data_IF_931170388046
#
_entry.id   IF_931170388046
#
_cell.length_a   1.000
_cell.length_b   1.000
_cell.length_c   1.000
_cell.angle_alpha   90.00
_cell.angle_beta   90.00
_cell.angle_gamma   90.00
#
_symmetry.space_group_name_H-M   'P 1'
#
loop_
_entity.id
_entity.type
_entity.pdbx_description
1 polymer ?
#
# COMPACT_ATOMS: atom_id res chain seq x y z
N UNK A 1 -16.26 -20.57 20.90
CA UNK A 1 -15.90 -20.58 20.25
C UNK A 1 -15.68 -20.10 19.90
N UNK A 2 -15.73 -19.64 18.92
CA UNK A 2 -15.57 -19.51 18.32
C UNK A 2 -15.43 -19.00 17.39
N UNK A 3 -15.12 -18.73 17.06
CA UNK A 3 -15.06 -18.42 16.15
C UNK A 3 -14.37 -18.04 15.52
N UNK A 4 -14.83 -17.73 15.78
CA UNK A 4 -13.86 -17.24 15.19
C UNK A 4 -13.82 -17.60 14.37
N UNK A 5 -14.75 -17.99 13.06
CA UNK A 5 -14.34 -18.09 11.52
C UNK A 5 -14.13 -17.31 10.98
N UNK A 6 -14.59 -15.77 11.13
CA UNK A 6 -14.27 -14.56 10.40
C UNK A 6 -13.25 -14.50 11.03
N UNK A 7 -12.68 -14.91 11.94
CA UNK A 7 -11.26 -14.52 12.23
C UNK A 7 -10.23 -14.79 12.08
N UNK A 8 -10.12 -15.45 11.15
CA UNK A 8 -9.15 -15.89 10.34
C UNK A 8 -8.12 -14.90 10.54
N UNK A 9 -6.94 -15.41 11.41
CA UNK A 9 -6.17 -14.75 11.43
C UNK A 9 -5.22 -14.21 10.27
N UNK A 10 -4.77 -12.96 9.87
CA UNK A 10 -4.33 -12.69 8.60
C UNK A 10 -3.04 -13.47 8.45
N UNK A 11 -2.51 -13.36 7.42
CA UNK A 11 -1.51 -14.10 7.19
C UNK A 11 -0.02 -13.14 7.14
N UNK A 12 0.99 -13.10 7.73
CA UNK A 12 2.03 -12.06 7.98
C UNK A 12 2.15 -10.96 6.33
N UNK A 13 1.51 -11.91 5.32
CA UNK A 13 1.75 -11.26 3.94
C UNK A 13 0.53 -9.77 4.08
N UNK A 14 -0.28 -10.37 4.43
CA UNK A 14 -1.18 -9.99 4.09
C UNK A 14 -1.35 -8.65 5.26
N UNK A 15 -1.02 -8.87 6.54
CA UNK A 15 -0.42 -7.74 7.64
C UNK A 15 0.62 -6.62 7.26
N UNK A 16 1.63 -7.10 6.24
CA UNK A 16 2.57 -6.00 5.68
C UNK A 16 1.74 -5.76 4.58
N UNK A 17 0.79 -5.97 3.90
CA UNK A 17 0.58 -5.34 2.59
C UNK A 17 -0.77 -4.04 3.02
N UNK A 18 -1.26 -4.51 4.16
CA UNK A 18 -2.08 -3.50 5.08
C UNK A 18 -1.53 -2.34 5.11
N UNK A 19 -0.59 -2.80 5.78
CA UNK A 19 0.24 -1.85 6.83
C UNK A 19 1.02 -0.23 5.51
N UNK A 20 1.36 -1.53 4.45
CA UNK A 20 1.90 -0.33 2.97
C UNK A 20 0.68 0.02 2.65
N UNK A 21 -0.55 -0.19 2.49
CA UNK A 21 -1.15 0.49 1.86
C UNK A 21 -1.66 1.73 2.63
N UNK A 22 -1.84 1.63 4.08
CA UNK A 22 -1.89 2.47 5.03
C UNK A 22 -1.17 3.75 4.90
N UNK A 23 0.06 3.70 4.65
CA UNK A 23 1.43 4.27 4.32
C UNK A 23 1.18 5.17 3.13
N UNK A 24 0.79 4.75 2.46
CA UNK A 24 0.85 4.58 0.89
C UNK A 24 -0.60 5.90 0.63
N UNK A 25 -1.61 5.45 1.34
CA UNK A 25 -2.90 6.54 1.58
C UNK A 25 -1.95 7.67 2.70
N UNK A 26 -1.51 7.72 3.34
CA UNK A 26 -1.33 8.90 4.12
C UNK A 26 -0.36 9.61 3.40
N UNK A 27 0.29 9.09 2.28
CA UNK A 27 1.28 9.76 1.71
C UNK A 27 0.58 10.54 0.56
N UNK A 28 -0.50 10.12 0.40
CA UNK A 28 -1.05 10.75 -0.82
C UNK A 28 -2.05 10.22 -1.97
N UNK A 29 -2.14 9.20 -1.44
CA UNK A 29 -2.26 7.82 -3.09
C UNK A 29 -3.51 7.54 -2.57
N UNK A 30 -4.66 7.47 -3.66
CA UNK A 30 -5.85 6.76 -3.54
C UNK A 30 -6.43 5.82 -2.67
N UNK A 31 -7.37 4.83 -2.29
CA UNK A 31 -7.65 3.78 -1.83
C UNK A 31 -7.11 2.85 -2.64
N UNK A 32 -7.31 2.79 -3.73
CA UNK A 32 -7.25 2.27 -4.78
C UNK A 32 -5.84 1.77 -5.50
N UNK A 33 -5.32 2.72 -5.88
CA UNK A 33 -3.75 3.30 -6.05
C UNK A 33 -2.99 2.86 -4.65
N UNK A 34 -3.21 2.95 -3.48
CA UNK A 34 -2.28 2.40 -2.34
C UNK A 34 -2.38 0.63 -2.10
N UNK A 35 -3.38 0.25 -2.49
CA UNK A 35 -3.99 -1.73 -2.40
C UNK A 35 -2.79 -1.09 -3.80
N UNK A 36 -3.31 -1.06 -5.03
CA UNK A 36 -2.36 -1.77 -5.98
C UNK A 36 -0.96 -1.87 -5.74
N UNK A 37 -0.01 -0.61 -5.09
CA UNK A 37 1.17 -0.41 -5.00
C UNK A 37 1.28 -1.54 -4.17
N UNK A 38 0.53 -1.99 -2.93
CA UNK A 38 0.75 -2.61 -1.99
C UNK A 38 1.57 -3.80 -1.76
N UNK A 39 0.14 -4.31 -2.86
CA UNK A 39 0.20 -5.69 -3.58
C UNK A 39 1.46 -5.81 -4.27
N UNK A 40 2.43 -4.81 -4.57
CA UNK A 40 3.42 -5.24 -5.59
C UNK A 40 4.92 -4.83 -4.80
N UNK A 41 5.20 -6.21 -4.26
CA UNK A 41 6.29 -6.22 -3.37
C UNK A 41 7.93 -5.65 -3.74
N UNK A 42 8.16 -5.31 -5.95
CA UNK A 42 8.97 -4.91 -6.31
C UNK A 42 8.64 -3.51 -6.27
N UNK A 43 7.89 -3.17 -5.82
CA UNK A 43 7.84 -1.11 -5.42
C UNK A 43 8.37 -1.00 -3.96
N UNK A 44 9.54 -0.22 -4.16
CA UNK A 44 10.17 0.03 -2.59
C UNK A 44 8.99 1.26 -2.35
N UNK A 45 8.61 1.20 -1.39
CA UNK A 45 7.38 1.70 -0.40
C UNK A 45 7.97 3.18 -0.14
N UNK A 46 9.29 3.26 0.22
CA UNK A 46 10.22 4.77 0.71
C UNK A 46 10.31 5.70 -0.73
N UNK A 47 10.19 4.97 -1.75
CA UNK A 47 10.43 5.65 -3.46
C UNK A 47 9.28 6.28 -3.59
N UNK A 48 8.02 5.17 -3.35
CA UNK A 48 6.91 5.58 -3.47
C UNK A 48 6.03 7.05 -2.57
N UNK A 49 6.72 6.97 -1.40
CA UNK A 49 6.25 8.01 -0.93
C UNK A 49 7.10 9.12 -1.22
N UNK A 50 8.28 9.37 -1.29
CA UNK A 50 8.82 10.35 -1.58
C UNK A 50 8.89 11.09 -2.86
N UNK A 51 8.29 9.79 -4.06
CA UNK A 51 7.63 10.83 -5.15
C UNK A 51 6.96 11.96 -4.74
N UNK A 52 5.60 11.31 -3.61
CA UNK A 52 4.69 12.70 -3.42
C UNK A 52 5.33 13.68 -3.10
N UNK A 53 5.86 13.52 -1.86
CA UNK A 53 6.54 14.55 -0.93
C UNK A 53 7.33 15.59 -1.64
N UNK A 54 7.85 15.35 -3.01
CA UNK A 54 8.46 15.93 -3.85
C UNK A 54 8.01 16.48 -5.22
N UNK A 55 6.42 16.42 -4.60
CA UNK A 55 5.56 16.97 -5.70
C UNK A 55 5.16 16.79 -6.44
N UNK A 56 5.28 14.93 -6.67
CA UNK A 56 4.58 14.50 -8.30
C UNK A 56 3.17 14.21 -7.69
N UNK A 57 2.65 14.04 -8.55
CA UNK A 57 1.10 13.76 -8.44
C UNK A 57 1.21 12.08 -7.96
N UNK A 58 0.32 11.85 -7.89
CA UNK A 58 -0.36 9.91 -7.62
C UNK A 58 -0.25 9.50 -8.68
N UNK A 59 -0.87 9.80 -9.89
CA UNK A 59 -1.25 9.69 -11.04
C UNK A 59 0.06 9.00 -11.42
N UNK A 60 1.01 10.28 -11.75
CA UNK A 60 2.41 10.33 -12.22
C UNK A 60 2.94 9.26 -11.81
N UNK A 61 2.93 9.60 -9.91
CA UNK A 61 3.91 8.36 -9.42
C UNK A 61 3.52 7.14 -9.80
N UNK A 62 2.49 6.82 -9.93
CA UNK A 62 1.80 5.12 -10.50
C UNK A 62 2.82 4.97 -11.67
N UNK A 63 2.99 5.79 -12.89
CA UNK A 63 3.49 5.64 -13.61
C UNK A 63 4.86 5.06 -13.81
N UNK A 64 5.81 5.35 -12.82
CA UNK A 64 7.14 5.80 -12.75
C UNK A 64 6.92 4.62 -12.04
N UNK A 65 6.53 4.14 -11.23
CA UNK A 65 6.47 2.88 -9.97
C UNK A 65 6.12 1.59 -10.99
N UNK A 66 4.94 1.66 -11.69
CA UNK A 66 4.82 0.61 -12.12
C UNK A 66 4.91 1.13 -13.76
#
# INVERSE_FOLDING_TARGET
>A
MTPAVDSYPETEQERIERWRADELERAGYSVEQASELAARFDVDLHQAVDLLQRGCSADLAMRILL
#
